data_IF_151528780719
#
_entry.id   IF_151528780719
#
_cell.length_a   1.000
_cell.length_b   1.000
_cell.length_c   1.000
_cell.angle_alpha   90.00
_cell.angle_beta   90.00
_cell.angle_gamma   90.00
#
_symmetry.space_group_name_H-M   'P 1'
#
loop_
_entity.id
_entity.type
_entity.pdbx_description
1 polymer ?
#
# COMPACT_ATOMS: atom_id res chain seq x y z
N UNK A 1 -8.48 -19.07 21.89
CA UNK A 1 -8.20 -20.58 21.00
C UNK A 1 -9.45 -19.83 20.07
N UNK A 2 -9.09 -19.25 19.55
CA UNK A 2 -10.02 -18.85 18.30
C UNK A 2 -9.15 -19.41 17.26
N UNK A 3 -10.37 -20.12 16.43
CA UNK A 3 -10.26 -20.18 15.01
C UNK A 3 -9.24 -20.97 14.07
N UNK A 4 -8.53 -21.94 14.85
CA UNK A 4 -7.41 -22.81 14.16
C UNK A 4 -7.99 -23.62 13.06
N UNK A 5 -9.22 -24.24 12.71
CA UNK A 5 -9.80 -24.98 12.15
C UNK A 5 -10.68 -24.05 11.27
N UNK A 6 -10.68 -22.74 11.24
CA UNK A 6 -11.22 -21.92 10.17
C UNK A 6 -10.30 -21.35 9.17
N UNK A 7 -8.66 -20.41 9.97
CA UNK A 7 -8.34 -20.98 9.20
C UNK A 7 -6.94 -21.88 8.37
N UNK A 8 -7.15 -22.93 8.84
CA UNK A 8 -6.63 -24.66 7.89
C UNK A 8 -7.62 -24.26 6.70
N UNK A 9 -8.93 -23.38 6.67
CA UNK A 9 -9.80 -24.10 5.51
C UNK A 9 -9.43 -22.84 4.65
N UNK A 10 -8.94 -21.47 4.94
CA UNK A 10 -8.94 -20.46 4.10
C UNK A 10 -7.21 -21.11 3.84
N UNK A 11 -6.43 -21.24 4.30
CA UNK A 11 -5.06 -21.74 3.82
C UNK A 11 -5.04 -22.82 2.59
N UNK A 12 -5.98 -24.20 3.56
CA UNK A 12 -6.11 -25.24 2.42
C UNK A 12 -6.73 -25.09 1.12
N UNK A 13 -7.33 -24.11 1.24
CA UNK A 13 -7.97 -23.15 -0.46
C UNK A 13 -7.30 -22.53 -1.34
N UNK A 14 -6.68 -21.79 -0.17
CA UNK A 14 -5.14 -21.20 -0.90
C UNK A 14 -3.88 -22.17 -1.48
N UNK A 15 -3.94 -22.81 -0.93
CA UNK A 15 -2.71 -23.79 -1.20
C UNK A 15 -3.42 -24.54 -2.62
N UNK A 16 -4.37 -25.20 -2.28
CA UNK A 16 -5.10 -25.88 -3.75
C UNK A 16 -4.96 -25.10 -4.92
N UNK A 17 -5.28 -23.45 -4.64
CA UNK A 17 -5.07 -22.46 -5.48
C UNK A 17 -4.22 -22.11 -5.81
N UNK A 18 -2.34 -21.85 -5.48
CA UNK A 18 -1.18 -22.06 -5.31
C UNK A 18 -1.30 -23.39 -6.33
N UNK A 19 -1.51 -24.75 -6.34
CA UNK A 19 -1.24 -25.61 -6.64
C UNK A 19 -1.21 -25.55 -8.25
N UNK A 20 -3.13 -25.42 -8.03
CA UNK A 20 -3.99 -25.30 -9.50
C UNK A 20 -3.20 -24.52 -10.45
N UNK A 21 -2.72 -22.95 -9.96
CA UNK A 21 -2.20 -22.09 -10.63
C UNK A 21 -0.90 -22.66 -11.40
N UNK A 22 0.37 -23.09 -10.28
CA UNK A 22 1.07 -23.83 -10.84
C UNK A 22 0.98 -24.99 -12.08
N UNK A 23 0.12 -25.83 -11.62
CA UNK A 23 -0.47 -26.74 -12.78
C UNK A 23 -0.66 -26.27 -14.05
N UNK A 24 -1.37 -25.01 -14.12
CA UNK A 24 -2.10 -23.94 -15.17
C UNK A 24 -0.65 -22.94 -15.91
N UNK A 25 0.30 -23.31 -15.03
CA UNK A 25 1.46 -21.88 -15.20
C UNK A 25 1.10 -20.50 -15.34
N UNK A 26 -0.07 -19.89 -14.46
CA UNK A 26 -0.90 -19.14 -14.03
C UNK A 26 -0.15 -18.40 -12.48
N UNK A 27 1.31 -19.03 -12.10
CA UNK A 27 2.14 -18.51 -10.99
C UNK A 27 3.14 -17.91 -12.06
N UNK A 28 3.14 -16.17 -11.54
CA UNK A 28 3.76 -15.43 -12.65
C UNK A 28 5.09 -16.11 -11.95
N UNK A 29 6.51 -16.18 -13.05
CA UNK A 29 7.83 -17.04 -12.49
C UNK A 29 8.36 -15.49 -11.58
N UNK A 30 9.43 -15.84 -11.04
CA UNK A 30 10.40 -15.74 -10.26
C UNK A 30 11.29 -14.51 -10.93
N UNK A 31 11.12 -13.05 -10.96
CA UNK A 31 11.92 -12.34 -11.63
C UNK A 31 13.57 -12.62 -12.12
N UNK A 32 13.80 -12.43 -13.48
CA UNK A 32 15.21 -12.89 -13.83
C UNK A 32 16.44 -11.83 -13.47
N UNK A 33 16.61 -11.82 -12.33
CA UNK A 33 17.32 -10.89 -12.12
C UNK A 33 18.92 -10.62 -12.41
N UNK A 34 19.31 -11.91 -13.23
CA UNK A 34 20.50 -11.84 -13.78
C UNK A 34 20.36 -11.11 -15.37
N UNK A 35 19.23 -11.73 -16.22
CA UNK A 35 18.65 -10.64 -17.24
C UNK A 35 18.10 -9.19 -17.11
N UNK A 36 17.75 -9.20 -15.81
CA UNK A 36 17.61 -7.29 -15.49
C UNK A 36 19.47 -6.69 -15.39
N UNK A 37 20.09 -7.14 -14.65
CA UNK A 37 21.04 -6.76 -14.48
C UNK A 37 21.87 -6.55 -15.55
N UNK A 38 21.96 -7.52 -16.76
CA UNK A 38 22.29 -7.84 -18.24
C UNK A 38 21.97 -6.60 -18.56
N UNK A 39 20.57 -6.12 -18.86
CA UNK A 39 20.10 -5.59 -19.75
C UNK A 39 20.17 -3.90 -19.53
N UNK A 40 20.25 -3.68 -18.18
CA UNK A 40 19.92 -2.40 -17.47
C UNK A 40 21.91 -2.34 -17.86
N UNK A 41 22.77 -3.02 -17.70
CA UNK A 41 24.31 -2.63 -17.86
C UNK A 41 24.35 -2.32 -18.99
N UNK A 42 23.70 -3.46 -19.94
CA UNK A 42 23.96 -2.94 -21.70
C UNK A 42 23.67 -1.51 -22.22
N UNK A 43 22.14 -1.26 -21.28
CA UNK A 43 21.99 0.31 -21.48
C UNK A 43 23.00 1.18 -21.17
N UNK A 44 23.35 1.39 -20.05
CA UNK A 44 24.34 2.01 -19.39
C UNK A 44 25.34 2.03 -19.72
N UNK A 45 26.28 0.86 -20.57
CA UNK A 45 27.40 1.20 -21.24
C UNK A 45 26.74 1.58 -22.63
N UNK A 46 25.54 2.02 -23.16
CA UNK A 46 25.77 2.84 -24.24
C UNK A 46 25.32 4.60 -24.16
N UNK A 47 24.99 4.46 -22.81
CA UNK A 47 24.33 5.78 -22.38
C UNK A 47 25.36 7.04 -22.97
N UNK A 48 24.58 8.05 -23.40
CA UNK A 48 25.49 9.05 -23.69
C UNK A 48 26.62 10.08 -22.31
N UNK A 49 27.91 10.18 -22.82
CA UNK A 49 28.56 10.89 -22.01
C UNK A 49 28.22 12.35 -21.54
N UNK A 50 27.73 12.57 -20.10
CA UNK A 50 27.34 13.45 -20.22
C UNK A 50 25.65 13.40 -19.14
N UNK A 51 24.81 12.07 -19.37
CA UNK A 51 24.00 11.77 -19.21
C UNK A 51 24.01 11.57 -17.91
N UNK A 52 24.44 10.30 -17.26
CA UNK A 52 24.97 9.98 -16.24
C UNK A 52 25.98 10.40 -15.58
N UNK A 53 26.21 10.63 -13.94
CA UNK A 53 26.75 11.34 -13.01
C UNK A 53 27.68 9.66 -12.86
N UNK A 54 27.15 8.93 -11.93
CA UNK A 54 27.64 7.61 -11.38
C UNK A 54 26.30 7.05 -11.31
N UNK A 55 26.54 5.24 -11.21
CA UNK A 55 25.31 4.05 -11.37
C UNK A 55 25.85 3.24 -10.23
N UNK A 56 25.02 3.25 -9.38
CA UNK A 56 25.31 1.94 -8.56
C UNK A 56 24.72 0.98 -8.35
N UNK A 57 25.39 -0.74 -8.13
CA UNK A 57 24.50 -1.67 -8.25
C UNK A 57 24.24 -2.26 -6.49
N UNK A 58 22.97 -2.74 -6.25
CA UNK A 58 22.83 -3.43 -4.36
C UNK A 58 22.05 -4.57 -4.70
N UNK A 59 22.16 -5.32 -4.41
CA UNK A 59 21.85 -6.74 -4.15
C UNK A 59 21.03 -6.66 -2.52
N UNK A 60 19.47 -6.81 -2.35
CA UNK A 60 19.31 -7.04 -0.76
C UNK A 60 18.46 -8.03 -0.80
N UNK A 61 19.33 -9.01 0.22
CA UNK A 61 18.34 -9.99 0.47
C UNK A 61 16.81 -9.63 1.16
N UNK A 62 16.23 -10.06 1.11
CA UNK A 62 14.93 -10.09 1.86
C UNK A 62 14.74 -10.54 3.32
N UNK A 63 16.03 -11.55 3.39
CA UNK A 63 16.11 -12.21 4.70
C UNK A 63 16.92 -11.19 5.29
N UNK A 64 17.47 -9.98 5.16
CA UNK A 64 18.21 -8.50 5.99
C UNK A 64 17.61 -7.54 6.58
N UNK A 65 18.47 -7.40 7.53
CA UNK A 65 17.58 -6.66 8.29
C UNK A 65 17.77 -4.79 7.60
N UNK A 66 17.15 -3.70 7.76
CA UNK A 66 17.27 -2.78 6.86
C UNK A 66 18.28 -1.93 7.02
N UNK A 67 18.64 -1.23 6.01
CA UNK A 67 19.30 -0.33 6.36
C UNK A 67 20.90 -0.85 5.72
N UNK A 68 20.78 -0.68 4.17
CA UNK A 68 22.52 -1.35 3.03
C UNK A 68 22.57 -0.16 2.56
N UNK A 69 23.65 0.15 2.59
CA UNK A 69 24.20 1.72 2.24
C UNK A 69 24.34 1.40 0.71
N UNK A 70 23.73 1.84 0.36
CA UNK A 70 24.23 1.90 -1.61
C UNK A 70 25.77 2.19 -2.60
N UNK A 71 26.87 3.08 -1.07
CA UNK A 71 27.55 3.72 -1.80
C UNK A 71 27.67 4.83 -2.47
N UNK A 72 26.77 5.53 -2.45
CA UNK A 72 26.37 6.76 -3.29
C UNK A 72 26.14 8.08 -2.13
N UNK A 73 27.16 8.58 -1.89
CA UNK A 73 26.91 9.92 -1.24
C UNK A 73 26.36 10.82 -2.15
N UNK A 74 25.33 11.79 -1.04
CA UNK A 74 24.31 12.40 -2.00
C UNK A 74 25.18 13.98 -1.40
N UNK A 75 24.84 14.89 -2.60
CA UNK A 75 24.12 16.37 -1.28
C UNK A 75 22.99 17.10 -1.52
N UNK A 76 22.74 17.51 -0.98
CA UNK A 76 21.44 18.58 -1.59
C UNK A 76 21.19 18.52 -3.03
N UNK A 77 20.22 18.62 -3.27
CA UNK A 77 19.96 18.92 -4.95
C UNK A 77 20.49 18.17 -5.87
N UNK A 78 21.11 17.03 -5.34
CA UNK A 78 21.42 15.90 -6.48
C UNK A 78 20.42 15.11 -7.04
N UNK A 79 20.10 14.68 -8.35
CA UNK A 79 18.56 14.10 -8.87
C UNK A 79 19.15 12.82 -8.86
N UNK A 80 18.45 12.08 -8.34
CA UNK A 80 18.43 10.30 -8.59
C UNK A 80 17.45 9.24 -8.53
N UNK A 81 17.40 8.36 -9.57
CA UNK A 81 16.43 7.37 -9.88
C UNK A 81 16.92 5.93 -9.37
N UNK A 82 16.09 5.45 -8.84
CA UNK A 82 16.18 3.42 -8.58
C UNK A 82 15.10 3.05 -9.34
N UNK A 83 15.56 1.85 -9.67
CA UNK A 83 14.97 0.70 -10.48
C UNK A 83 15.42 -0.16 -9.56
N UNK A 84 14.21 -1.17 -9.31
CA UNK A 84 14.42 -2.86 -8.15
C UNK A 84 13.52 -3.64 -9.27
N UNK A 85 14.07 -4.79 -8.99
CA UNK A 85 13.58 -6.07 -9.44
C UNK A 85 13.61 -7.10 -8.66
N UNK A 86 12.82 -7.71 -8.37
CA UNK A 86 12.78 -8.96 -7.68
C UNK A 86 11.49 -9.19 -6.67
N UNK A 87 11.56 -10.28 -5.61
CA UNK A 87 10.45 -10.63 -4.48
C UNK A 87 11.32 -11.16 -3.23
N UNK A 88 10.18 -10.14 -1.96
CA UNK A 88 10.28 -10.54 -0.49
C UNK A 88 8.95 -11.87 -0.07
N UNK A 89 9.74 -12.85 -0.10
CA UNK A 89 8.48 -14.13 0.10
C UNK A 89 8.21 -14.12 1.57
N UNK A 90 7.14 -14.04 1.59
CA UNK A 90 6.56 -14.15 3.70
C UNK A 90 6.35 -15.81 3.26
N UNK A 91 6.11 -16.68 2.19
CA UNK A 91 5.71 -17.87 1.93
C UNK A 91 5.80 -18.38 0.14
N UNK A 92 7.05 -19.23 -0.05
CA UNK A 92 7.14 -19.45 -1.24
C UNK A 92 6.49 -20.60 -1.88
N UNK A 93 5.59 -21.62 -0.90
CA UNK A 93 5.13 -22.66 -1.15
C UNK A 93 3.33 -21.87 -1.07
N UNK A 94 3.08 -21.16 -0.99
CA UNK A 94 2.04 -20.49 -0.72
C UNK A 94 1.73 -19.10 -1.87
N UNK A 95 2.95 -18.83 -2.57
CA UNK A 95 3.16 -17.86 -3.17
C UNK A 95 2.36 -16.28 -2.71
N UNK A 96 3.27 -15.93 -2.03
CA UNK A 96 3.11 -15.15 -1.00
C UNK A 96 4.23 -14.18 -1.00
N UNK A 97 4.07 -12.96 -1.90
CA UNK A 97 5.27 -12.30 -1.38
C UNK A 97 4.58 -11.05 -1.68
N UNK A 98 5.57 -9.46 -1.06
CA UNK A 98 5.51 -8.55 -1.44
C UNK A 98 6.48 -7.94 -2.41
N UNK A 99 5.65 -7.07 -2.97
CA UNK A 99 6.28 -6.29 -4.10
C UNK A 99 7.24 -5.62 -3.67
N UNK A 100 8.07 -5.35 -4.96
CA UNK A 100 9.51 -4.82 -4.44
C UNK A 100 8.94 -2.87 -4.34
N UNK A 101 7.94 -2.00 -5.13
CA UNK A 101 7.85 -1.18 -4.49
C UNK A 101 7.08 -0.53 -3.01
N UNK A 102 6.41 -1.74 -2.37
CA UNK A 102 5.87 -2.00 -0.88
C UNK A 102 6.90 -2.24 -0.19
N UNK A 103 8.29 -3.04 -0.56
CA UNK A 103 9.24 -3.44 0.29
C UNK A 103 10.58 -2.73 0.81
N UNK A 104 10.82 -1.99 -0.64
CA UNK A 104 12.07 -1.08 -0.50
C UNK A 104 11.74 0.18 0.14
N UNK A 105 12.36 0.95 1.14
CA UNK A 105 12.42 2.26 1.34
C UNK A 105 13.79 2.57 1.00
N UNK A 106 13.83 3.71 1.48
CA UNK A 106 15.46 4.90 1.18
C UNK A 106 15.01 5.76 2.38
N UNK A 107 16.20 6.36 2.46
CA UNK A 107 16.81 7.42 3.44
C UNK A 107 18.07 7.90 3.15
N UNK A 108 18.35 9.17 3.51
CA UNK A 108 19.65 9.69 2.81
C UNK A 108 19.99 10.41 3.99
N UNK A 109 21.17 9.30 4.44
CA UNK A 109 21.86 9.51 5.66
C UNK A 109 21.03 9.01 6.72
N UNK A 110 22.14 8.97 7.80
CA UNK A 110 21.57 7.91 9.17
C UNK A 110 20.26 8.70 9.47
N UNK A 111 20.50 9.65 9.60
CA UNK A 111 19.25 10.73 10.60
C UNK A 111 17.91 10.79 9.75
N UNK A 112 18.07 10.61 7.58
CA UNK A 112 17.34 10.98 6.93
C UNK A 112 16.05 10.36 7.65
N UNK A 113 14.79 11.06 7.28
CA UNK A 113 13.69 10.52 7.32
C UNK A 113 13.07 9.50 6.06
N UNK A 114 12.07 8.10 6.37
CA UNK A 114 12.11 7.66 5.37
C UNK A 114 11.24 7.45 4.25
N UNK A 115 11.38 7.29 2.79
CA UNK A 115 10.38 7.35 1.81
C UNK A 115 10.73 5.65 1.02
N UNK A 116 9.38 5.99 0.06
CA UNK A 116 9.41 5.35 -0.79
C UNK A 116 8.58 5.66 -2.41
N UNK A 117 8.93 4.78 -3.24
CA UNK A 117 8.03 5.35 -4.62
C UNK A 117 7.14 4.77 -4.18
N UNK A 118 6.59 4.75 -5.71
CA UNK A 118 4.98 4.20 -5.46
C UNK A 118 4.80 2.47 -6.88
N UNK A 119 6.32 2.75 -7.42
CA UNK A 119 6.54 1.95 -8.20
C UNK A 119 7.64 0.90 -8.18
N UNK A 120 7.77 -0.33 -9.41
CA UNK A 120 9.29 -0.69 -9.05
C UNK A 120 10.59 0.35 -9.63
N UNK A 121 10.25 1.89 -10.02
CA UNK A 121 11.24 2.30 -9.64
C UNK A 121 10.85 4.08 -9.07
N UNK A 122 11.99 4.70 -8.59
CA UNK A 122 11.35 5.99 -8.14
C UNK A 122 12.52 6.96 -8.67
N UNK A 123 12.29 8.31 -8.71
CA UNK A 123 13.14 9.48 -8.40
C UNK A 123 12.62 10.73 -7.56
N UNK A 124 13.69 11.37 -7.16
CA UNK A 124 13.76 12.16 -5.74
C UNK A 124 15.05 13.20 -6.34
N UNK A 125 14.48 14.32 -5.84
CA UNK A 125 15.66 15.71 -5.53
C UNK A 125 16.32 14.89 -4.55
N UNK A 126 17.40 14.91 -3.93
CA UNK A 126 17.57 14.86 -2.29
C UNK A 126 17.62 16.03 -1.75
N UNK A 127 17.21 16.41 -0.69
CA UNK A 127 16.85 17.03 0.52
C UNK A 127 17.78 17.52 1.45
N UNK A 128 18.80 16.71 1.60
CA UNK A 128 19.81 16.68 2.24
C UNK A 128 20.99 15.82 1.73
N UNK A 129 22.21 15.99 2.86
CA UNK A 129 23.31 14.93 2.59
C UNK A 129 24.07 14.01 3.48
N UNK A 130 24.03 12.91 2.25
CA UNK A 130 24.87 11.64 2.98
C UNK A 130 24.29 10.59 2.33
N UNK A 131 25.22 9.26 2.80
CA UNK A 131 24.35 7.99 2.10
C UNK A 131 22.75 7.76 1.89
N UNK A 132 22.67 7.01 0.58
CA UNK A 132 21.55 7.13 0.46
C UNK A 132 21.54 5.28 0.77
N UNK A 133 20.49 5.34 1.82
CA UNK A 133 20.55 3.93 2.38
C UNK A 133 19.20 3.02 1.88
N UNK A 134 19.02 1.96 1.59
CA UNK A 134 17.72 1.37 1.59
C UNK A 134 17.51 -0.30 2.64
N UNK A 135 16.35 -0.41 2.83
CA UNK A 135 15.79 -1.22 3.87
C UNK A 135 14.82 -1.96 3.55
N UNK A 136 14.97 -3.13 3.81
CA UNK A 136 13.32 -4.00 4.36
C UNK A 136 12.60 -3.49 4.93
N UNK A 137 11.13 -3.28 4.67
CA UNK A 137 10.12 -2.86 5.18
C UNK A 137 9.44 -4.34 5.77
N UNK A 138 8.88 -5.12 5.17
CA UNK A 138 8.34 -6.25 5.75
C UNK A 138 9.85 -7.49 6.10
N UNK A 139 9.64 -8.28 7.30
CA UNK A 139 8.32 -8.25 7.79
C UNK A 139 8.34 -7.10 9.12
N UNK A 140 9.05 -6.32 9.30
CA UNK A 140 9.24 -5.62 10.63
C UNK A 140 8.12 -4.40 10.12
N UNK A 141 8.28 -3.00 10.99
CA UNK A 141 7.23 -2.11 10.60
C UNK A 141 7.91 -0.70 11.09
N UNK A 142 7.88 0.32 10.61
CA UNK A 142 8.65 1.88 11.17
C UNK A 142 8.03 1.88 12.39
N UNK A 143 8.65 2.35 13.72
CA UNK A 143 8.34 2.85 14.78
C UNK A 143 8.18 4.55 14.52
N UNK A 144 8.95 4.97 14.12
CA UNK A 144 9.26 6.93 13.33
C UNK A 144 9.93 6.75 12.07
N UNK A 145 9.57 8.08 11.56
CA UNK A 145 10.01 8.50 10.11
C UNK A 145 11.28 8.56 10.22
N UNK A 146 12.39 8.06 11.13
CA UNK A 146 13.77 8.05 10.89
C UNK A 146 14.03 6.35 10.65
N UNK A 147 12.94 5.58 10.20
CA UNK A 147 13.18 3.89 10.18
C UNK A 147 13.77 3.00 11.67
N UNK A 148 13.49 3.91 12.93
CA UNK A 148 13.92 2.68 13.21
C UNK A 148 12.06 1.53 13.48
N UNK A 149 12.63 0.42 13.65
CA UNK A 149 12.21 -0.73 13.55
C UNK A 149 10.82 -0.79 15.27
N UNK A 150 9.77 -1.62 15.20
CA UNK A 150 8.76 -1.68 15.92
C UNK A 150 9.75 -3.14 16.45
N UNK A 151 10.02 -4.42 15.57
CA UNK A 151 10.12 -5.60 16.39
C UNK A 151 11.42 -5.74 16.00
N UNK A 152 12.69 -6.39 16.94
CA UNK A 152 13.73 -7.43 16.70
C UNK A 152 14.02 -7.81 15.38
N UNK A 153 15.43 -7.47 15.15
CA UNK A 153 16.37 -7.79 13.40
C UNK A 153 15.87 -9.08 13.26
N UNK A 154 15.42 -10.42 13.97
CA UNK A 154 15.36 -11.49 14.24
C UNK A 154 14.40 -11.86 13.52
N UNK A 155 13.49 -10.82 13.20
CA UNK A 155 11.89 -11.48 12.15
C UNK A 155 12.30 -11.48 11.04
N UNK A 156 13.75 -11.01 10.36
CA UNK A 156 14.02 -11.18 9.31
C UNK A 156 14.02 -12.44 8.73
N UNK A 157 14.42 -13.67 9.69
CA UNK A 157 14.85 -15.20 9.60
C UNK A 157 13.54 -15.64 9.03
N UNK A 158 12.57 -14.99 9.15
CA UNK A 158 10.67 -15.91 8.71
C UNK A 158 10.77 -15.36 7.33
N UNK A 159 11.25 -14.69 6.38
CA UNK A 159 11.32 -14.53 5.58
C UNK A 159 12.46 -14.47 4.43
N UNK A 160 12.06 -14.87 2.76
CA UNK A 160 13.34 -15.28 1.92
C UNK A 160 12.90 -14.27 0.33
N UNK A 161 14.42 -14.17 -0.29
CA UNK A 161 14.14 -13.94 -1.23
C UNK A 161 15.51 -12.83 -1.81
N UNK A 162 15.29 -12.12 -3.10
CA UNK A 162 16.34 -11.40 -3.39
C UNK A 162 15.67 -9.95 -3.92
N UNK A 163 16.33 -8.75 -3.74
CA UNK A 163 15.19 -7.83 -4.94
C UNK A 163 17.07 -7.52 -5.35
N UNK A 164 17.58 -6.74 -6.23
CA UNK A 164 18.64 -6.35 -7.31
C UNK A 164 18.22 -4.68 -7.66
N UNK A 165 18.89 -3.57 -7.41
CA UNK A 165 18.63 -2.67 -7.33
C UNK A 165 19.38 -1.67 -8.09
N UNK A 166 18.95 -0.99 -9.11
CA UNK A 166 20.23 -0.48 -10.08
C UNK A 166 20.31 1.66 -9.68
N UNK A 167 21.03 1.78 -8.87
CA UNK A 167 20.94 3.24 -8.95
C UNK A 167 21.56 4.31 -9.35
N UNK A 168 20.65 5.57 -9.87
CA UNK A 168 21.46 6.24 -11.02
C UNK A 168 21.83 7.51 -10.10
N UNK A 169 22.68 8.30 -10.54
CA UNK A 169 22.80 9.46 -10.03
C UNK A 169 22.80 10.15 -11.83
N UNK A 170 22.08 11.74 -11.78
CA UNK A 170 21.89 12.54 -13.27
C UNK A 170 22.82 13.59 -13.15
N UNK A 171 23.52 13.65 -14.08
CA UNK A 171 24.02 14.67 -14.72
C UNK A 171 23.36 16.08 -14.26
N UNK A 172 22.22 15.81 -15.00
CA UNK A 172 21.11 17.01 -15.18
C UNK A 172 19.64 17.08 -13.72
N UNK A 173 18.62 16.84 -14.63
CA UNK A 173 17.34 16.95 -13.92
C UNK A 173 16.97 15.16 -13.90
N UNK A 174 16.62 14.47 -13.42
CA UNK A 174 16.09 13.07 -13.31
C UNK A 174 15.12 12.71 -14.77
N UNK A 175 14.09 13.56 -15.19
CA UNK A 175 13.53 13.81 -16.24
C UNK A 175 13.80 13.63 -17.28
N UNK A 176 14.87 14.38 -17.87
CA UNK A 176 15.96 14.46 -18.59
C UNK A 176 16.72 12.74 -19.18
N UNK A 177 16.87 12.38 -18.07
CA UNK A 177 18.18 11.72 -18.56
C UNK A 177 17.25 10.04 -18.35
N UNK A 178 16.22 10.03 -17.60
CA UNK A 178 15.05 8.90 -17.92
C UNK A 178 14.61 8.51 -19.32
N UNK A 179 13.93 9.73 -20.20
CA UNK A 179 13.49 10.46 -21.17
C UNK A 179 14.80 9.54 -22.31
N UNK A 180 16.04 10.22 -22.06
CA UNK A 180 16.92 10.43 -23.10
C UNK A 180 17.12 7.80 -22.90
N UNK A 181 17.00 7.81 -21.69
CA UNK A 181 17.45 5.87 -21.27
C UNK A 181 15.87 5.19 -21.85
N UNK A 182 15.18 5.96 -21.87
CA UNK A 182 13.83 5.64 -22.31
C UNK A 182 13.21 4.93 -23.97
N UNK A 183 14.39 6.33 -24.68
CA UNK A 183 14.20 6.49 -26.47
C UNK A 183 15.36 5.61 -26.54
N UNK A 184 16.14 4.98 -26.06
CA UNK A 184 17.11 3.61 -25.93
C UNK A 184 16.75 2.73 -25.79
N UNK A 185 15.64 2.19 -24.65
CA UNK A 185 15.13 1.24 -24.28
C UNK A 185 13.92 0.49 -25.09
N UNK A 186 14.05 -0.72 -25.60
CA UNK A 186 13.31 -1.56 -26.75
C UNK A 186 12.18 -2.01 -25.87
N UNK A 187 12.42 -2.64 -24.42
CA UNK A 187 12.31 -3.69 -23.49
C UNK A 187 11.47 -2.95 -21.88
N UNK A 188 10.63 -3.89 -21.83
CA UNK A 188 9.71 -3.63 -20.40
C UNK A 188 9.31 -1.65 -19.51
N UNK A 189 9.73 -1.27 -20.68
CA UNK A 189 8.87 -0.01 -19.94
C UNK A 189 8.90 0.63 -18.61
N UNK A 190 10.50 0.36 -18.14
CA UNK A 190 10.86 0.48 -17.12
C UNK A 190 10.79 2.20 -16.53
N UNK A 191 11.86 2.95 -17.76
CA UNK A 191 12.03 4.60 -17.65
C UNK A 191 10.86 4.56 -18.21
N UNK A 192 9.53 4.56 -18.61
CA UNK A 192 8.57 5.34 -19.39
C UNK A 192 7.63 4.97 -18.37
N UNK A 193 7.71 4.31 -16.92
CA UNK A 193 6.99 4.54 -16.25
C UNK A 193 6.92 4.80 -15.01
N UNK A 194 8.71 5.42 -15.06
CA UNK A 194 8.86 6.64 -14.01
C UNK A 194 8.79 7.75 -14.72
N UNK A 195 8.58 7.75 -15.59
CA UNK A 195 8.16 8.90 -16.66
C UNK A 195 7.09 9.23 -16.23
N UNK A 196 6.48 8.02 -16.92
CA UNK A 196 4.80 8.63 -16.30
C UNK A 196 4.40 8.53 -14.90
N UNK A 197 5.01 8.56 -14.08
CA UNK A 197 4.93 8.41 -12.53
C UNK A 197 5.39 10.03 -12.39
N UNK A 198 6.52 10.77 -13.08
CA UNK A 198 7.06 11.86 -12.56
C UNK A 198 5.95 12.76 -13.38
N UNK A 199 5.52 12.39 -14.27
CA UNK A 199 4.58 13.23 -15.43
C UNK A 199 3.48 13.26 -14.63
N UNK A 200 2.60 12.47 -14.02
CA UNK A 200 1.36 12.20 -13.13
C UNK A 200 1.33 12.58 -11.83
N UNK A 201 2.59 12.77 -11.07
CA UNK A 201 2.54 13.38 -9.79
C UNK A 201 2.33 12.89 -8.74
N UNK A 202 1.53 13.56 -7.44
CA UNK A 202 1.02 13.14 -6.42
C UNK A 202 -0.56 13.17 -6.83
N UNK A 203 -1.48 11.51 -6.60
CA UNK A 203 -2.69 11.55 -7.05
C UNK A 203 -3.30 11.65 -5.82
N UNK A 204 -2.87 12.10 -4.62
CA UNK A 204 -3.88 11.91 -3.48
C UNK A 204 -4.91 13.28 -3.60
N UNK A 205 -6.04 12.94 -3.61
CA UNK A 205 -6.88 13.95 -3.66
C UNK A 205 -6.91 14.83 -2.42
N UNK A 206 -6.97 16.25 -2.75
CA UNK A 206 -6.87 17.38 -1.93
C UNK A 206 -7.76 17.11 -0.57
N UNK A 207 -6.61 17.44 0.40
CA UNK A 207 -7.39 17.15 1.72
C UNK A 207 -6.88 16.19 2.06
N UNK A 208 -6.55 15.30 1.94
CA UNK A 208 -6.42 13.66 2.02
C UNK A 208 -4.93 13.71 2.02
N UNK A 209 -4.67 12.87 3.06
CA UNK A 209 -3.45 12.29 3.13
C UNK A 209 -2.56 11.18 3.35
N UNK A 210 -1.93 9.99 2.60
CA UNK A 210 -1.56 8.78 2.56
C UNK A 210 -1.24 8.25 4.28
N UNK A 211 -1.12 7.53 4.50
CA UNK A 211 -0.50 6.85 6.11
C UNK A 211 0.96 6.83 5.70
N UNK A 212 1.84 7.49 6.78
CA UNK A 212 2.83 7.75 6.31
C UNK A 212 3.65 6.28 6.49
N UNK A 213 3.40 5.46 7.30
CA UNK A 213 4.54 4.07 7.57
C UNK A 213 4.11 2.94 6.42
N UNK A 214 3.13 3.34 6.05
CA UNK A 214 2.96 2.56 4.56
C UNK A 214 3.26 3.27 3.28
N UNK A 215 3.30 4.73 3.54
CA UNK A 215 3.74 5.06 2.16
C UNK A 215 2.81 5.55 1.29
N UNK A 216 3.50 6.64 0.20
CA UNK A 216 2.72 6.80 -0.97
C UNK A 216 2.16 5.54 -1.92
N UNK A 217 1.03 6.23 -2.67
CA UNK A 217 0.49 5.21 -3.76
C UNK A 217 -0.59 5.79 -4.43
N UNK A 218 -0.40 4.73 -6.06
CA UNK A 218 -1.31 5.52 -7.12
C UNK A 218 -2.65 5.09 -6.82
N UNK A 219 -3.56 4.17 -5.76
CA UNK A 219 -4.77 3.79 -5.66
C UNK A 219 -5.96 4.77 -5.35
N UNK A 220 -5.45 5.94 -5.00
CA UNK A 220 -6.91 7.12 -5.30
C UNK A 220 -6.62 8.06 -6.21
N UNK A 221 -7.79 8.52 -6.52
CA UNK A 221 -7.61 9.92 -7.38
C UNK A 221 -9.06 10.62 -7.43
N UNK A 222 -8.80 12.08 -6.99
CA UNK A 222 -10.29 12.46 -7.36
C UNK A 222 -10.92 12.15 -8.72
N UNK A 223 -11.95 11.96 -8.73
CA UNK A 223 -12.70 11.49 -9.99
C UNK A 223 -14.60 12.70 -9.77
N UNK A 224 -15.00 12.32 -11.02
CA UNK A 224 -16.46 13.56 -11.04
C UNK A 224 -17.41 12.24 -12.11
N UNK A 225 -18.56 12.30 -11.87
CA UNK A 225 -19.48 11.70 -12.79
C UNK A 225 -20.39 11.99 -12.63
N UNK A 226 -21.73 11.16 -13.53
CA UNK A 226 -22.96 11.75 -14.21
C UNK A 226 -24.03 12.23 -12.91
N UNK A 227 -23.60 11.50 -11.42
CA UNK A 227 -24.42 11.67 -10.32
C UNK A 227 -23.93 12.31 -9.18
N UNK A 228 -22.26 12.26 -9.33
CA UNK A 228 -21.17 13.42 -8.38
C UNK A 228 -20.06 13.53 -8.42
N UNK A 229 -20.74 15.31 -8.17
CA UNK A 229 -19.57 15.58 -8.80
C UNK A 229 -17.96 16.05 -8.13
N UNK A 230 -18.05 15.20 -7.29
CA UNK A 230 -16.97 15.03 -5.91
C UNK A 230 -16.58 13.37 -5.39
N UNK A 231 -16.18 12.88 -6.26
CA UNK A 231 -15.92 11.53 -6.13
C UNK A 231 -14.42 11.21 -5.56
N UNK A 232 -14.15 10.34 -4.71
CA UNK A 232 -12.87 9.56 -4.40
C UNK A 232 -12.73 8.31 -5.26
N UNK A 233 -12.34 8.10 -6.74
CA UNK A 233 -11.79 6.94 -7.39
C UNK A 233 -11.21 6.14 -6.97
N UNK A 234 -11.04 4.81 -6.37
CA UNK A 234 -9.86 3.88 -5.95
C UNK A 234 -9.74 2.38 -6.87
N UNK A 235 -8.56 2.14 -7.13
CA UNK A 235 -8.30 1.02 -7.89
C UNK A 235 -7.29 0.34 -7.45
N UNK A 236 -6.97 -0.94 -7.05
CA UNK A 236 -6.04 -1.54 -6.23
C UNK A 236 -5.79 -2.56 -6.89
N UNK A 237 -4.86 -3.43 -6.99
CA UNK A 237 -4.19 -4.20 -7.77
C UNK A 237 -2.68 -5.15 -6.81
N UNK A 238 -3.25 -5.97 -6.24
CA UNK A 238 -1.41 -6.56 -5.71
C UNK A 238 -0.73 -5.32 -4.52
N UNK A 239 -1.37 -4.13 -3.93
CA UNK A 239 -1.38 -3.09 -3.78
C UNK A 239 -2.01 -2.82 -2.47
N UNK A 240 -1.53 -1.81 -1.19
CA UNK A 240 -1.90 -1.64 -0.21
C UNK A 240 -1.54 0.11 -0.12
N UNK A 241 -3.07 0.86 0.42
CA UNK A 241 -3.24 2.18 0.36
C UNK A 241 -3.93 2.61 1.63
N UNK A 242 -3.89 3.13 2.62
CA UNK A 242 -4.69 4.08 3.34
C UNK A 242 -4.04 5.81 3.28
N UNK A 243 -5.81 6.05 3.25
CA UNK A 243 -5.65 7.46 2.69
C UNK A 243 -6.37 8.25 4.18
N UNK A 244 -6.18 9.06 4.49
CA UNK A 244 -6.75 9.64 5.83
C UNK A 244 -7.00 11.15 5.63
N UNK A 245 -8.42 11.32 6.39
CA UNK A 245 -8.62 12.69 6.15
C UNK A 245 -8.87 13.10 7.92
N UNK A 246 -8.04 14.39 8.37
CA UNK A 246 -7.89 14.64 9.61
C UNK A 246 -9.61 15.17 9.65
N UNK A 247 -10.46 15.06 10.64
CA UNK A 247 -11.45 15.09 11.57
C UNK A 247 -11.45 15.37 12.88
N UNK A 248 -12.32 16.80 13.23
CA UNK A 248 -12.43 17.05 14.78
C UNK A 248 -13.98 17.05 15.72
N UNK A 249 -14.21 15.90 15.95
CA UNK A 249 -16.17 15.93 16.40
C UNK A 249 -15.89 15.40 17.81
N UNK A 250 -16.81 15.31 18.84
CA UNK A 250 -17.06 15.12 19.87
C UNK A 250 -17.75 13.52 19.29
N UNK A 251 -18.17 12.54 20.08
CA UNK A 251 -18.60 10.78 19.61
C UNK A 251 -19.50 11.23 20.58
N UNK A 252 -20.86 11.52 20.29
CA UNK A 252 -22.14 11.50 21.23
C UNK A 252 -23.15 10.45 20.75
N UNK A 253 -23.82 10.12 21.53
CA UNK A 253 -24.88 9.15 21.24
C UNK A 253 -25.61 9.46 19.94
N UNK A 254 -25.51 10.37 19.53
CA UNK A 254 -26.64 10.94 17.99
C UNK A 254 -25.44 10.79 17.03
N UNK A 255 -24.27 10.73 17.25
CA UNK A 255 -23.11 10.76 16.33
C UNK A 255 -23.31 9.34 15.42
N UNK A 256 -23.18 9.80 13.91
CA UNK A 256 -23.54 8.96 13.15
C UNK A 256 -22.53 9.61 11.72
N UNK A 257 -22.19 8.38 10.65
CA UNK A 257 -21.38 8.65 9.58
C UNK A 257 -22.41 7.98 8.41
N UNK A 258 -22.68 8.65 7.18
CA UNK A 258 -22.87 8.57 6.33
C UNK A 258 -22.48 8.57 5.07
N UNK A 259 -22.33 7.10 4.00
CA UNK A 259 -21.30 7.85 2.77
C UNK A 259 -22.05 6.85 1.89
N UNK A 260 -21.12 6.86 0.50
CA UNK A 260 -21.87 6.63 -0.67
C UNK A 260 -21.05 5.98 -1.09
N UNK A 261 -21.01 4.91 -2.12
CA UNK A 261 -20.03 4.30 -2.84
C UNK A 261 -20.58 2.97 -3.95
N UNK A 262 -19.71 3.54 -5.08
CA UNK A 262 -20.27 2.03 -6.34
C UNK A 262 -18.78 1.02 -6.52
N UNK A 263 -19.06 -0.10 -5.40
CA UNK A 263 -17.97 -0.93 -5.67
C UNK A 263 -18.19 -1.64 -6.80
N UNK A 264 -17.27 -1.23 -7.85
CA UNK A 264 -17.71 -2.57 -9.34
C UNK A 264 -16.67 -3.66 -9.21
N UNK A 265 -15.83 -4.10 -8.14
CA UNK A 265 -15.07 -4.97 -7.84
C UNK A 265 -14.50 -5.55 -6.66
N UNK A 266 -14.98 -6.52 -6.01
CA UNK A 266 -14.13 -6.66 -4.90
C UNK A 266 -12.46 -7.61 -4.52
N UNK A 267 -11.43 -7.13 -4.02
CA UNK A 267 -10.74 -7.70 -4.18
C UNK A 267 -10.12 -8.72 -3.52
N UNK A 268 -11.32 -9.51 -3.14
CA UNK A 268 -10.91 -10.86 -2.20
C UNK A 268 -12.43 -11.57 -3.10
N UNK A 269 -12.02 -12.95 -2.91
CA UNK A 269 -13.16 -14.42 -3.64
C UNK A 269 -13.24 -15.34 -2.07
N UNK A 270 -13.05 -14.66 -1.14
CA UNK A 270 -12.61 -15.12 0.07
C UNK A 270 -13.27 -14.82 1.27
N UNK A 271 -13.46 -15.49 2.69
CA UNK A 271 -13.53 -14.73 3.69
C UNK A 271 -12.55 -13.78 3.79
N UNK A 272 -12.31 -12.13 4.98
CA UNK A 272 -11.18 -12.07 4.69
C UNK A 272 -10.92 -11.76 6.53
N UNK A 273 -11.96 -12.61 7.27
CA UNK A 273 -11.19 -12.47 8.66
C UNK A 273 -9.95 -13.46 8.98
N UNK A 274 -9.34 -13.58 7.83
CA UNK A 274 -8.03 -14.20 8.30
C UNK A 274 -6.72 -14.00 7.11
N UNK A 275 -5.75 -13.57 7.87
CA UNK A 275 -4.46 -13.11 7.15
C UNK A 275 -3.95 -13.20 5.63
N UNK A 276 -4.19 -13.97 5.24
CA UNK A 276 -3.68 -15.03 4.02
C UNK A 276 -5.00 -14.32 2.59
N UNK A 277 -6.01 -13.79 3.64
CA UNK A 277 -7.31 -13.34 2.60
C UNK A 277 -7.78 -12.14 3.01
N UNK A 278 -7.30 -11.53 3.57
CA UNK A 278 -7.45 -10.15 4.40
C UNK A 278 -7.52 -9.20 3.36
N UNK A 279 -8.00 -9.33 1.54
CA UNK A 279 -8.28 -8.21 0.83
C UNK A 279 -9.53 -7.43 0.75
N UNK A 280 -9.51 -6.52 0.98
CA UNK A 280 -10.89 -5.53 1.12
C UNK A 280 -11.06 -3.91 0.64
N UNK A 281 -11.95 -3.58 0.04
CA UNK A 281 -12.23 -1.99 0.48
C UNK A 281 -12.95 -1.40 1.31
N UNK A 282 -12.62 -0.43 2.04
CA UNK A 282 -13.58 0.02 3.41
C UNK A 282 -13.84 1.62 3.18
N UNK A 283 -14.25 1.72 3.92
CA UNK A 283 -14.09 3.57 4.99
C UNK A 283 -14.11 3.26 6.26
N UNK A 284 -13.10 4.01 6.46
CA UNK A 284 -13.08 3.71 8.62
C UNK A 284 -13.21 5.37 9.03
N UNK A 285 -12.88 4.45 10.27
CA UNK A 285 -13.30 5.94 11.17
C UNK A 285 -12.75 5.59 12.43
N UNK A 286 -11.20 6.91 12.78
CA UNK A 286 -10.60 6.39 13.41
C UNK A 286 -11.40 7.52 15.27
N UNK A 287 -10.80 7.30 16.01
CA UNK A 287 -11.12 7.83 17.18
C UNK A 287 -9.66 7.79 18.39
N UNK A 288 -9.66 9.11 19.06
CA UNK A 288 -9.00 10.10 19.54
C UNK A 288 -7.75 8.95 20.97
N UNK A 289 -8.69 7.25 21.05
CA UNK A 289 -7.66 6.18 21.43
C UNK A 289 -6.73 5.36 20.43
N UNK A 290 -6.91 5.96 19.57
CA UNK A 290 -6.08 5.53 18.15
C UNK A 290 -6.33 4.25 17.88
N UNK A 291 -7.64 3.76 18.06
CA UNK A 291 -8.78 2.60 17.89
C UNK A 291 -9.46 3.04 16.34
N UNK A 292 -9.85 2.33 15.69
CA UNK A 292 -10.66 2.37 14.69
C UNK A 292 -11.82 1.37 14.31
N UNK A 293 -12.93 2.20 13.44
CA UNK A 293 -13.69 0.99 13.05
C UNK A 293 -13.97 1.28 11.25
N UNK A 294 -14.26 -0.21 10.95
CA UNK A 294 -13.11 -0.32 9.30
C UNK A 294 -15.00 -0.84 8.61
N UNK A 295 -15.62 0.07 7.99
CA UNK A 295 -17.07 -0.56 7.28
C UNK A 295 -16.59 -1.08 6.18
N UNK A 296 -17.08 -2.44 5.58
CA UNK A 296 -16.16 -3.18 4.41
C UNK A 296 -17.25 -3.59 3.30
N UNK A 297 -17.33 -3.96 2.46
CA UNK A 297 -18.04 -4.98 1.58
C UNK A 297 -17.44 -6.02 1.51
N UNK A 298 -17.72 -7.38 2.42
CA UNK A 298 -17.22 -8.58 2.40
C UNK A 298 -17.50 -9.47 0.57
N UNK A 299 -16.64 -10.56 0.89
CA UNK A 299 -17.19 -11.61 -0.68
C UNK A 299 -17.86 -12.48 0.05
N UNK A 300 -17.80 -12.68 1.66
CA UNK A 300 -18.36 -13.98 1.89
C UNK A 300 -19.21 -13.89 2.85
N UNK A 301 -18.71 -13.07 4.06
CA UNK A 301 -18.94 -12.74 5.64
C UNK A 301 -20.63 -12.24 5.29
N UNK A 302 -21.05 -12.88 6.81
CA UNK A 302 -22.18 -12.31 6.42
C UNK A 302 -22.43 -10.46 7.33
N UNK A 303 -23.55 -9.94 6.83
CA UNK A 303 -23.52 -8.41 7.08
C UNK A 303 -23.67 -8.73 8.72
N UNK A 304 -22.95 -7.32 9.60
CA UNK A 304 -23.28 -7.56 10.91
C UNK A 304 -22.13 -8.47 11.57
N UNK A 305 -21.57 -8.81 10.67
CA UNK A 305 -19.83 -10.14 11.18
C UNK A 305 -19.30 -8.78 11.93
N UNK A 306 -18.32 -8.69 12.99
CA UNK A 306 -17.66 -7.59 13.45
C UNK A 306 -16.11 -8.78 13.71
N UNK A 307 -14.91 -8.06 13.78
CA UNK A 307 -13.83 -8.86 13.84
C UNK A 307 -12.22 -8.07 13.92
N UNK A 308 -11.78 -8.02 14.94
CA UNK A 308 -10.29 -7.63 14.85
C UNK A 308 -9.31 -7.57 13.77
N UNK A 309 -8.83 -6.54 13.24
CA UNK A 309 -7.50 -6.97 12.20
C UNK A 309 -6.91 -8.00 12.66
N UNK A 310 -7.25 -9.17 11.93
CA UNK A 310 -6.23 -10.16 11.88
C UNK A 310 -4.34 -10.31 11.35
N UNK A 311 -4.00 -9.11 11.17
CA UNK A 311 -2.77 -8.34 11.11
C UNK A 311 -1.91 -8.35 11.86
N UNK A 312 -0.80 -9.18 12.70
CA UNK A 312 -0.60 -8.48 13.79
C UNK A 312 -0.45 -7.06 14.14
N UNK A 313 0.59 -6.44 13.48
CA UNK A 313 0.41 -4.73 13.85
C UNK A 313 -0.54 -4.18 13.71
N UNK A 314 -1.87 -4.42 13.38
CA UNK A 314 -2.69 -3.97 13.73
C UNK A 314 -3.98 -4.23 14.22
N UNK A 315 -3.73 -5.43 14.80
CA UNK A 315 -4.64 -6.59 16.04
C UNK A 315 -4.76 -5.25 16.75
N UNK A 316 -6.04 -5.16 17.35
CA UNK A 316 -6.47 -4.11 18.67
C UNK A 316 -6.91 -2.80 18.26
N UNK A 317 -5.75 -2.38 17.38
CA UNK A 317 -6.40 -1.11 16.69
C UNK A 317 -7.54 -0.53 15.54
N UNK A 318 -7.80 -1.98 14.85
CA UNK A 318 -8.40 -1.69 13.60
C UNK A 318 -9.60 -2.83 13.85
N UNK A 319 -11.25 -2.43 13.87
CA UNK A 319 -11.74 -3.32 13.89
C UNK A 319 -12.47 -3.14 12.45
N UNK A 320 -12.74 -4.46 12.18
CA UNK A 320 -13.82 -4.54 10.88
C UNK A 320 -15.36 -4.87 11.29
N UNK A 321 -16.22 -4.25 10.60
CA UNK A 321 -17.86 -4.43 10.47
C UNK A 321 -18.61 -4.26 9.21
N UNK A 322 -18.47 -5.83 8.90
CA UNK A 322 -19.08 -5.96 7.35
C UNK A 322 -20.47 -5.42 7.16
N UNK A 323 -20.73 -4.17 6.13
CA UNK A 323 -21.99 -3.65 6.02
C UNK A 323 -22.49 -4.28 5.13
N UNK A 324 -21.73 -4.91 3.80
CA UNK A 324 -23.09 -5.45 2.87
C UNK A 324 -21.96 -6.63 2.58
N UNK A 325 -22.27 -7.67 2.30
CA UNK A 325 -22.03 -9.06 1.76
C UNK A 325 -22.08 -9.71 0.63
N UNK A 326 -21.32 -10.43 -0.65
CA UNK A 326 -21.54 -11.29 -1.69
C UNK A 326 -21.76 -10.10 -2.72
N UNK A 327 -21.99 -10.58 -4.16
CA UNK A 327 -22.33 -9.82 -5.19
C UNK A 327 -23.47 -8.89 -5.65
N UNK A 328 -24.37 -8.92 -4.53
CA UNK A 328 -25.80 -8.32 -5.02
C UNK A 328 -25.68 -6.70 -4.53
N UNK A 329 -25.47 -5.71 -5.80
CA UNK A 329 -25.72 -4.06 -5.62
C UNK A 329 -24.34 -3.62 -6.13
N UNK A 330 -23.08 -4.71 -6.60
CA UNK A 330 -21.56 -4.32 -7.36
C UNK A 330 -21.98 -3.50 -8.54
N UNK A 331 -21.33 -2.61 -9.12
CA UNK A 331 -21.40 -1.69 -10.27
C UNK A 331 -23.05 -0.83 -9.93
N UNK A 332 -23.14 -0.89 -8.51
CA UNK A 332 -24.30 0.47 -8.28
C UNK A 332 -24.19 1.30 -7.09
N UNK A 333 -24.77 2.18 -7.12
CA UNK A 333 -24.35 3.52 -6.20
C UNK A 333 -25.15 3.02 -4.77
N UNK A 334 -24.49 2.84 -3.78
CA UNK A 334 -25.20 2.30 -2.20
C UNK A 334 -24.96 3.40 -1.48
N UNK A 335 -26.09 3.44 -0.65
CA UNK A 335 -26.09 4.56 0.66
C UNK A 335 -26.17 3.60 1.68
N UNK A 336 -25.09 4.34 2.57
CA UNK A 336 -24.92 3.46 4.17
C UNK A 336 -24.95 5.02 5.13
N UNK A 337 -25.51 4.30 5.98
CA UNK A 337 -25.64 5.09 7.43
C UNK A 337 -25.09 3.94 8.73
N UNK A 338 -24.54 4.83 9.49
CA UNK A 338 -24.03 3.96 10.39
C UNK A 338 -24.17 4.85 11.80
N UNK A 339 -24.59 4.35 13.05
CA UNK A 339 -24.68 5.17 14.22
C UNK A 339 -23.33 4.63 15.18
N UNK A 340 -22.03 5.62 14.99
CA UNK A 340 -20.66 5.49 15.34
C UNK A 340 -20.69 4.87 17.09
N UNK A 341 -21.29 5.51 17.92
CA UNK A 341 -21.30 5.27 19.14
C UNK A 341 -21.98 4.17 19.52
N UNK A 342 -23.58 3.34 18.99
CA UNK A 342 -23.71 2.75 19.05
C UNK A 342 -22.55 1.30 18.45
N UNK A 343 -22.38 1.49 16.69
CA UNK A 343 -21.33 0.26 16.49
C UNK A 343 -19.92 0.34 17.51
N UNK A 344 -19.46 1.47 18.33
CA UNK A 344 -18.56 1.49 18.85
C UNK A 344 -18.50 0.47 20.52
N UNK A 345 -20.27 0.84 20.71
CA UNK A 345 -20.50 0.25 22.31
C UNK A 345 -20.49 -1.03 21.73
N UNK A 346 -21.03 -1.28 20.70
CA UNK A 346 -21.49 -3.05 20.48
C UNK A 346 -20.44 -3.54 20.63
N UNK A 347 -19.32 -3.17 19.73
CA UNK A 347 -18.19 -4.11 19.17
C UNK A 347 -16.63 -3.95 20.12
N UNK A 348 -16.61 -2.85 20.72
CA UNK A 348 -14.78 -2.36 20.83
C UNK A 348 -15.14 -1.54 22.47
N UNK A 349 -16.48 -1.93 23.16
CA UNK A 349 -16.52 -1.56 24.70
C UNK A 349 -17.08 -0.29 24.67
N UNK A 350 -16.49 0.49 25.77
CA UNK A 350 -16.68 1.89 26.24
C UNK A 350 -16.14 2.87 25.26
N UNK A 351 -16.75 3.79 24.70
CA UNK A 351 -16.35 4.69 23.71
C UNK A 351 -15.90 5.70 24.39
N UNK A 352 -14.83 6.31 22.94
CA UNK A 352 -13.87 7.36 23.55
C UNK A 352 -14.94 8.63 23.57
N UNK A 353 -13.97 9.77 23.51
CA UNK A 353 -14.62 11.25 23.57
C UNK A 353 -14.62 11.73 22.09
N UNK A 354 -14.10 11.39 21.05
CA UNK A 354 -13.80 12.28 19.31
C UNK A 354 -13.55 11.20 18.64
N UNK A 355 -14.03 12.05 17.87
CA UNK A 355 -13.67 11.20 16.97
C UNK A 355 -12.60 12.29 15.25
N UNK A 356 -11.26 11.40 15.29
CA UNK A 356 -10.19 12.30 14.67
C UNK A 356 -9.80 12.15 13.26
N UNK A 357 -9.89 10.79 12.87
CA UNK A 357 -9.94 10.67 11.67
C UNK A 357 -10.79 10.44 10.40
N UNK A 358 -11.05 10.10 9.16
CA UNK A 358 -11.83 9.42 7.98
C UNK A 358 -10.88 8.96 7.54
N UNK A 359 -10.94 7.28 6.72
CA UNK A 359 -10.06 6.62 6.41
C UNK A 359 -10.88 5.85 5.19
N UNK A 360 -9.65 5.82 4.23
CA UNK A 360 -9.99 5.10 3.15
C UNK A 360 -9.24 3.97 2.63
N UNK A 361 -9.86 2.68 2.95
CA UNK A 361 -8.51 2.04 2.87
C UNK A 361 -8.77 0.54 1.73
N UNK A 362 -7.89 0.40 0.86
CA UNK A 362 -7.67 -0.72 -0.04
C UNK A 362 -6.86 -1.56 0.35
N UNK A 363 -6.67 -2.96 0.37
CA UNK A 363 -5.90 -4.12 0.26
C UNK A 363 -6.05 -5.00 -0.50
N UNK A 364 -5.06 -5.38 -1.54
CA UNK A 364 -5.01 -6.41 -2.29
C UNK A 364 -3.93 -7.11 -2.49
N UNK A 365 -3.21 -7.19 -1.73
CA UNK A 365 -1.46 -7.60 -1.63
C UNK A 365 -1.50 -9.01 -1.62
N UNK A 366 -2.49 -9.69 -1.03
CA UNK A 366 -2.54 -11.07 -0.66
C UNK A 366 -2.87 -12.09 -1.46
N UNK A 367 -4.16 -11.69 -2.02
CA UNK A 367 -4.85 -12.66 -3.60
C UNK A 367 -3.90 -12.04 -4.67
N UNK A 368 -3.47 -10.75 -4.61
CA UNK A 368 -3.26 -10.18 -5.83
C UNK A 368 -4.39 -10.09 -7.31
N UNK A 369 -5.42 -9.39 -6.50
CA UNK A 369 -6.86 -9.40 -7.63
C UNK A 369 -6.89 -7.61 -7.78
N UNK A 370 -7.51 -7.34 -8.41
CA UNK A 370 -7.95 -6.38 -8.75
C UNK A 370 -9.47 -5.78 -7.83
N UNK A 371 -9.45 -4.56 -7.45
CA UNK A 371 -10.42 -4.07 -6.73
C UNK A 371 -10.47 -2.81 -7.19
N UNK A 372 -12.02 -2.27 -7.08
CA UNK A 372 -12.30 -0.68 -7.71
C UNK A 372 -13.53 -0.47 -6.66
N UNK A 373 -14.07 0.83 -6.78
CA UNK A 373 -14.64 1.75 -5.92
C UNK A 373 -14.71 3.15 -6.15
N UNK A 374 -15.56 3.82 -6.47
CA UNK A 374 -16.10 4.84 -6.21
C UNK A 374 -16.72 5.54 -5.20
N UNK A 375 -15.96 6.30 -4.31
CA UNK A 375 -16.22 6.64 -2.61
C UNK A 375 -17.19 8.25 -2.74
N UNK A 376 -17.86 8.28 -2.46
CA UNK A 376 -19.04 9.78 -2.62
C UNK A 376 -19.85 10.14 -0.88
N UNK A 377 -19.75 11.88 -0.77
CA UNK A 377 -20.93 11.71 0.33
C UNK A 377 -20.68 11.87 1.54
N UNK A 378 -19.29 11.41 1.85
CA UNK A 378 -18.55 10.97 3.59
C UNK A 378 -19.35 11.93 4.17
N UNK A 379 -20.25 12.28 4.75
CA UNK A 379 -20.65 12.81 6.01
C UNK A 379 -20.23 12.38 7.32
N UNK A 380 -19.94 13.08 8.49
CA UNK A 380 -20.17 12.90 10.05
C UNK A 380 -21.37 14.40 10.15
N UNK A 381 -22.26 13.88 10.97
CA UNK A 381 -23.18 14.48 11.79
C UNK A 381 -23.49 14.31 13.18
N UNK A 382 -23.81 14.89 13.82
CA UNK A 382 -24.09 14.26 15.71
C UNK A 382 -25.15 16.21 16.08
N UNK A 383 -26.00 16.01 16.54
CA UNK A 383 -27.34 16.49 17.14
C UNK A 383 -27.22 17.49 16.07
N UNK A 384 -27.17 18.61 15.69
CA UNK A 384 -27.18 19.60 14.33
C UNK A 384 -25.90 20.20 14.30
N UNK A 385 -24.63 19.17 14.24
CA UNK A 385 -23.73 19.39 13.43
C UNK A 385 -23.64 18.76 12.22
N UNK A 386 -22.88 19.11 11.48
CA UNK A 386 -22.57 18.42 10.57
C UNK A 386 -21.55 18.63 9.74
N UNK A 387 -20.44 17.84 9.43
CA UNK A 387 -19.03 17.82 8.80
C UNK A 387 -19.05 16.52 7.40
N UNK A 388 -18.85 17.80 6.21
CA UNK A 388 -18.82 16.72 5.02
C UNK A 388 -17.55 16.91 4.63
N UNK A 389 -17.20 15.33 5.36
CA UNK A 389 -15.70 14.72 4.31
C UNK A 389 -15.02 14.74 3.35
N UNK A 390 -16.44 14.08 2.25
CA UNK A 390 -16.15 14.43 0.97
C UNK A 390 -17.61 15.19 0.15
#
# INVERSE_FOLDING_TARGET
MANVGADLSVAGKLALRAIGRRLRTDIEPAPDLEAFTQRLQALLSRAPDGLIRDYYWLDLAASQPPWVGSGLQLASGDEVSYFVEGRAYASRLLDIYLDPALQVWCKVGAQGEVFRGTRCSHSFRAAGEGELLFGNYFPNDWADRHGTRKLEDSVYDSVSGQLKLLVIRWQADALTGLRALRDMDTSDGLFSSEVQRLEQGDTAPPGWEYLWHLGPAEIYRSHSNAEHANCIRCKTHGDVGILQQRVDMPLLESSAISWRWCVDQLPSTLREDSVPSHDYLSLAVEFDNGRDITYYWSSALPVGRGYDCPLPNWAGKEYHVVVRSGKDGLGEWQNERRNLYEDYRRYMGEPPARIVKVWLIANSIFQRREGACDYADIVISSDNDQLRVL
#
